data_IF_348094580073
#
_entry.id   IF_348094580073
#
_cell.length_a   1.000
_cell.length_b   1.000
_cell.length_c   1.000
_cell.angle_alpha   90.00
_cell.angle_beta   90.00
_cell.angle_gamma   90.00
#
_symmetry.space_group_name_H-M   'P 1'
#
loop_
_entity.id
_entity.type
_entity.pdbx_description
1 polymer ?
#
# COMPACT_ATOMS: atom_id res chain seq x y z
N UNK A 1 1.00 2.67 -0.04
CA UNK A 1 1.28 3.45 1.19
C UNK A 1 1.91 4.90 0.10
N UNK A 2 2.09 5.99 0.80
CA UNK A 2 2.75 7.54 0.46
C UNK A 2 3.69 7.57 -0.86
N UNK A 3 4.72 6.64 -0.59
CA UNK A 3 5.83 7.21 -1.09
C UNK A 3 6.92 5.92 -1.36
N UNK A 4 7.29 5.14 -2.21
CA UNK A 4 8.61 4.03 -1.95
C UNK A 4 9.14 4.18 -0.87
N UNK A 5 9.89 5.26 -0.34
CA UNK A 5 10.65 5.06 0.90
C UNK A 5 9.85 4.68 1.70
N UNK A 6 8.44 4.16 1.95
CA UNK A 6 8.06 3.92 3.50
C UNK A 6 7.79 2.44 3.16
N UNK A 7 7.95 1.68 1.80
CA UNK A 7 8.07 -0.25 1.84
C UNK A 7 8.85 -0.92 2.58
N UNK A 8 10.38 -0.33 3.61
CA UNK A 8 10.67 -0.96 4.79
C UNK A 8 9.69 -0.76 5.47
N UNK A 9 9.39 -0.17 5.75
CA UNK A 9 8.67 0.23 7.19
C UNK A 9 7.41 -1.11 6.39
N UNK A 10 6.24 -1.06 5.44
CA UNK A 10 5.49 -1.65 5.66
C UNK A 10 5.91 -2.94 4.80
N UNK A 11 6.92 -3.38 4.94
CA UNK A 11 6.94 -4.90 4.26
C UNK A 11 6.77 -5.43 5.19
N UNK A 12 6.81 -5.41 6.53
CA UNK A 12 6.37 -6.59 7.39
C UNK A 12 5.29 -6.60 7.71
N UNK A 13 4.35 -5.96 7.20
CA UNK A 13 2.76 -6.64 7.22
C UNK A 13 2.63 -7.04 5.72
N UNK A 14 2.89 -6.90 4.74
CA UNK A 14 2.77 -7.77 3.44
C UNK A 14 3.24 -9.45 4.35
N UNK A 15 4.31 -9.54 4.58
CA UNK A 15 5.11 -10.73 4.80
C UNK A 15 4.28 -11.34 5.95
N UNK A 16 3.16 -10.58 6.85
CA UNK A 16 2.32 -11.24 8.09
C UNK A 16 1.51 -11.94 7.24
N UNK A 17 0.64 -11.09 6.51
CA UNK A 17 -0.33 -11.46 5.55
C UNK A 17 0.04 -12.77 4.78
N UNK A 18 1.15 -12.98 3.93
CA UNK A 18 1.34 -13.58 3.18
C UNK A 18 1.88 -15.14 4.06
N UNK A 19 2.24 -14.84 5.17
CA UNK A 19 2.30 -16.31 6.03
C UNK A 19 0.58 -16.71 6.47
N UNK A 20 0.28 -16.16 6.69
CA UNK A 20 -1.43 -16.26 6.87
C UNK A 20 -2.47 -16.85 5.84
N UNK A 21 -1.51 -16.54 4.85
CA UNK A 21 -2.39 -16.80 3.21
C UNK A 21 -3.46 -15.91 3.14
N UNK A 22 -3.20 -14.65 3.69
CA UNK A 22 -4.35 -13.61 3.70
C UNK A 22 -3.77 -13.28 1.76
N UNK A 23 -5.04 -13.09 0.81
CA UNK A 23 -4.64 -12.05 -0.37
C UNK A 23 -4.44 -11.13 -0.08
N UNK A 24 -3.71 -9.79 -0.53
CA UNK A 24 -3.49 -8.74 -0.38
C UNK A 24 -2.92 -8.07 -1.72
N UNK A 25 -2.80 -6.86 -1.69
CA UNK A 25 -2.52 -6.33 -3.02
C UNK A 25 -1.04 -5.04 -2.23
N UNK A 26 -0.45 -4.76 -2.51
CA UNK A 26 0.54 -3.99 -2.41
C UNK A 26 1.14 -2.85 -3.40
N UNK A 27 0.31 -1.43 -3.24
CA UNK A 27 0.58 -0.14 -4.13
C UNK A 27 1.20 0.87 -3.26
N UNK A 28 1.41 2.08 -4.21
CA UNK A 28 1.65 4.01 -3.58
C UNK A 28 0.42 4.35 -4.68
N UNK A 29 0.11 5.26 -3.10
CA UNK A 29 -1.13 5.96 -3.35
C UNK A 29 -1.50 7.29 -2.61
N UNK A 30 -0.48 8.19 -3.01
CA UNK A 30 -0.05 9.49 -2.52
C UNK A 30 -1.26 10.49 -2.36
N UNK A 31 -1.75 10.60 -1.32
CA UNK A 31 -2.69 11.94 -0.96
C UNK A 31 -2.30 13.14 -1.57
N UNK A 32 -1.05 13.18 -1.67
CA UNK A 32 -0.79 14.92 -1.93
C UNK A 32 -0.23 14.98 -3.48
N UNK A 33 0.66 13.54 -3.92
CA UNK A 33 1.19 13.91 -5.28
C UNK A 33 -0.08 13.48 -6.12
N UNK A 34 -0.95 12.47 -5.61
CA UNK A 34 -1.69 11.74 -6.92
C UNK A 34 -3.26 11.54 -6.24
N UNK A 35 -3.95 12.50 -6.08
CA UNK A 35 -4.97 13.01 -5.06
C UNK A 35 -6.55 12.05 -6.23
N UNK A 36 -6.33 12.07 -7.71
CA UNK A 36 -7.17 11.55 -8.29
C UNK A 36 -7.09 10.03 -7.70
N UNK A 37 -5.82 9.54 -7.81
CA UNK A 37 -5.42 7.99 -7.64
C UNK A 37 -6.16 7.70 -6.45
N UNK A 38 -5.85 8.31 -5.24
CA UNK A 38 -6.33 7.78 -3.92
C UNK A 38 -8.03 7.84 -3.58
N UNK A 39 -8.76 8.88 -4.82
CA UNK A 39 -10.01 8.58 -4.44
C UNK A 39 -10.81 8.02 -5.61
N UNK A 40 -9.88 7.45 -7.19
CA UNK A 40 -9.97 5.58 -7.51
C UNK A 40 -10.01 4.86 -6.60
N UNK A 41 -8.86 4.95 -5.89
CA UNK A 41 -8.71 3.48 -5.38
C UNK A 41 -9.64 3.34 -3.95
N UNK A 42 -10.07 4.18 -3.69
CA UNK A 42 -10.76 4.52 -2.23
C UNK A 42 -12.37 4.18 -2.37
N UNK A 43 -12.66 4.13 -3.84
CA UNK A 43 -14.06 4.41 -4.30
C UNK A 43 -14.79 2.92 -4.25
#
# INVERSE_FOLDING_TARGET
MGSDSDLPVMRPAAEVLARFGVPHEVTIVSAHRTPQRLFDYAR
#
